data_IF_452844119740
#
_entry.id   IF_452844119740
#
_cell.length_a   1.000
_cell.length_b   1.000
_cell.length_c   1.000
_cell.angle_alpha   90.00
_cell.angle_beta   90.00
_cell.angle_gamma   90.00
#
_symmetry.space_group_name_H-M   'P 1'
#
loop_
_entity.id
_entity.type
_entity.pdbx_description
1 polymer ?
#
# COMPACT_ATOMS: atom_id res chain seq x y z
N UNK A 1 -65.94 -36.97 -25.58
CA UNK A 1 -65.25 -36.30 -24.48
C UNK A 1 -64.75 -36.64 -23.21
N UNK A 2 -63.38 -38.25 -23.71
CA UNK A 2 -63.33 -38.96 -22.61
C UNK A 2 -62.21 -38.05 -21.51
N UNK A 3 -63.12 -37.34 -20.21
CA UNK A 3 -62.34 -37.41 -19.10
C UNK A 3 -61.40 -38.45 -18.51
N UNK A 4 -60.58 -39.11 -18.76
CA UNK A 4 -59.62 -39.85 -17.96
C UNK A 4 -58.73 -39.02 -16.98
N UNK A 5 -59.28 -39.78 -15.62
CA UNK A 5 -58.79 -39.22 -14.18
C UNK A 5 -58.17 -40.01 -14.48
N UNK A 6 -56.41 -39.19 -13.76
CA UNK A 6 -54.84 -39.51 -13.57
C UNK A 6 -55.08 -41.04 -12.07
N UNK A 7 -54.33 -41.58 -12.61
CA UNK A 7 -54.12 -41.89 -11.23
C UNK A 7 -53.36 -41.94 -10.47
N UNK A 8 -53.49 -42.29 -9.14
CA UNK A 8 -52.30 -42.11 -7.77
C UNK A 8 -51.36 -42.23 -8.00
N UNK A 9 -51.23 -43.32 -8.64
CA UNK A 9 -49.44 -43.49 -9.12
C UNK A 9 -49.05 -42.05 -9.92
N UNK A 10 -49.64 -41.95 -11.17
CA UNK A 10 -48.89 -40.29 -11.80
C UNK A 10 -49.27 -39.09 -11.53
N UNK A 11 -49.85 -39.03 -10.03
CA UNK A 11 -50.13 -38.03 -9.16
C UNK A 11 -48.63 -38.07 -8.13
N UNK A 12 -48.33 -39.45 -7.78
CA UNK A 12 -47.43 -39.15 -7.06
C UNK A 12 -45.90 -39.41 -8.01
N UNK A 13 -45.94 -39.45 -9.36
CA UNK A 13 -44.57 -39.63 -10.21
C UNK A 13 -44.32 -38.21 -10.76
N UNK A 14 -45.55 -37.71 -10.55
CA UNK A 14 -45.44 -35.86 -11.16
C UNK A 14 -45.29 -35.50 -10.01
N UNK A 15 -45.85 -35.61 -8.84
CA UNK A 15 -45.10 -35.04 -7.63
C UNK A 15 -43.44 -34.96 -7.13
N UNK A 16 -42.98 -36.43 -6.84
CA UNK A 16 -41.35 -36.20 -7.12
C UNK A 16 -40.87 -36.22 -7.92
N UNK A 17 -40.90 -35.90 -9.44
CA UNK A 17 -40.54 -35.87 -10.59
C UNK A 17 -40.59 -33.84 -9.96
N UNK A 18 -41.18 -33.68 -9.52
CA UNK A 18 -41.56 -31.86 -9.14
C UNK A 18 -40.40 -31.82 -7.91
N UNK A 19 -40.60 -32.42 -7.20
CA UNK A 19 -39.50 -32.03 -5.93
C UNK A 19 -38.26 -32.26 -6.00
N UNK A 20 -37.67 -33.35 -7.26
CA UNK A 20 -36.65 -33.27 -7.71
C UNK A 20 -36.42 -32.22 -8.35
N UNK A 21 -36.64 -31.86 -9.66
CA UNK A 21 -36.87 -30.99 -10.30
C UNK A 21 -36.38 -29.65 -9.70
N UNK A 22 -37.70 -29.31 -8.61
CA UNK A 22 -37.19 -28.22 -7.75
C UNK A 22 -36.23 -28.04 -6.84
N UNK A 23 -36.01 -29.33 -6.04
CA UNK A 23 -34.65 -29.10 -5.66
C UNK A 23 -33.15 -29.00 -6.65
N UNK A 24 -33.29 -29.63 -7.56
CA UNK A 24 -31.69 -29.20 -8.35
C UNK A 24 -32.20 -27.88 -8.72
N UNK A 25 -33.00 -27.16 -9.35
CA UNK A 25 -33.04 -25.82 -9.17
C UNK A 25 -32.58 -24.85 -8.24
N UNK A 26 -32.92 -25.32 -7.31
CA UNK A 26 -32.72 -24.21 -6.07
C UNK A 26 -31.07 -24.85 -5.70
N UNK A 27 -30.36 -26.00 -6.05
CA UNK A 27 -28.99 -25.92 -5.66
C UNK A 27 -28.21 -25.31 -6.85
N UNK A 28 -29.14 -25.43 -8.00
CA UNK A 28 -28.11 -24.75 -9.39
C UNK A 28 -28.57 -22.99 -8.97
N UNK A 29 -29.16 -22.83 -8.08
CA UNK A 29 -29.16 -21.30 -8.20
C UNK A 29 -28.25 -21.02 -7.24
N UNK A 30 -28.38 -21.91 -5.98
CA UNK A 30 -26.82 -21.65 -5.24
C UNK A 30 -25.80 -21.37 -5.39
N UNK A 31 -25.98 -22.69 -6.20
CA UNK A 31 -24.25 -22.49 -6.74
C UNK A 31 -23.75 -21.30 -7.58
N UNK A 32 -25.03 -21.28 -8.42
CA UNK A 32 -24.52 -19.94 -9.78
C UNK A 32 -24.67 -18.72 -8.47
N UNK A 33 -25.02 -18.16 -7.51
CA UNK A 33 -25.32 -17.00 -6.78
C UNK A 33 -23.76 -17.18 -5.71
N UNK A 34 -23.20 -18.37 -5.16
CA UNK A 34 -21.92 -18.32 -4.49
C UNK A 34 -20.97 -18.01 -5.46
N UNK A 35 -20.84 -18.68 -6.86
CA UNK A 35 -19.86 -18.58 -7.86
C UNK A 35 -19.63 -16.89 -7.89
N UNK A 36 -21.03 -16.49 -8.05
CA UNK A 36 -20.99 -14.83 -8.66
C UNK A 36 -20.43 -14.27 -7.55
N UNK A 37 -20.93 -14.25 -6.44
CA UNK A 37 -20.36 -13.67 -5.43
C UNK A 37 -19.26 -13.77 -4.96
N UNK A 38 -18.49 -14.80 -5.42
CA UNK A 38 -16.86 -15.23 -5.00
C UNK A 38 -16.42 -13.88 -6.50
N UNK A 39 -16.67 -14.01 -7.46
CA UNK A 39 -16.17 -13.55 -8.35
C UNK A 39 -16.11 -12.03 -9.07
N UNK A 40 -17.68 -11.35 -8.02
CA UNK A 40 -17.61 -10.21 -7.69
C UNK A 40 -16.87 -9.35 -6.62
N UNK A 41 -16.35 -9.85 -5.07
CA UNK A 41 -15.63 -9.50 -4.52
C UNK A 41 -14.24 -10.05 -4.74
N UNK A 42 -13.72 -10.74 -5.59
CA UNK A 42 -12.69 -10.70 -6.37
C UNK A 42 -12.64 -9.26 -7.23
N UNK A 43 -13.58 -9.41 -8.15
CA UNK A 43 -13.59 -7.95 -9.27
C UNK A 43 -13.41 -7.00 -8.19
N UNK A 44 -14.12 -6.39 -7.26
CA UNK A 44 -13.95 -5.10 -6.36
C UNK A 44 -12.89 -5.02 -5.63
N UNK A 45 -12.09 -6.19 -5.19
CA UNK A 45 -10.46 -6.18 -4.69
C UNK A 45 -9.20 -5.53 -5.79
N UNK A 46 -9.63 -6.05 -6.66
CA UNK A 46 -8.58 -6.23 -8.07
C UNK A 46 -8.98 -4.49 -8.34
N UNK A 47 -10.00 -4.66 -8.35
CA UNK A 47 -9.86 -2.96 -8.94
C UNK A 47 -9.36 -1.49 -8.00
N UNK A 48 -10.31 -1.80 -6.83
CA UNK A 48 -9.68 -0.48 -5.53
C UNK A 48 -7.85 -1.12 -5.80
N UNK A 49 -7.46 -2.48 -5.77
CA UNK A 49 -6.32 -2.95 -5.52
C UNK A 49 -5.18 -1.60 -6.99
N UNK A 50 -6.09 -2.00 -8.08
CA UNK A 50 -5.99 -1.16 -9.43
C UNK A 50 -5.66 0.30 -9.17
N UNK A 51 -6.45 1.06 -8.70
CA UNK A 51 -6.48 2.20 -8.76
C UNK A 51 -5.78 3.01 -7.34
N UNK A 52 -5.43 2.08 -6.41
CA UNK A 52 -4.14 2.23 -5.27
C UNK A 52 -2.73 2.23 -6.19
N UNK A 53 -2.63 1.42 -7.24
CA UNK A 53 -1.42 0.93 -7.18
C UNK A 53 -0.72 1.66 -8.57
N UNK A 54 -2.21 2.17 -9.04
CA UNK A 54 -2.14 2.83 -10.53
C UNK A 54 -1.58 4.58 -9.63
N UNK A 55 -2.39 5.46 -9.11
CA UNK A 55 -2.05 6.47 -8.66
C UNK A 55 -0.73 6.53 -7.61
N UNK A 56 0.18 5.39 -7.16
CA UNK A 56 1.25 5.15 -6.81
C UNK A 56 2.47 4.84 -7.74
N UNK A 57 1.92 3.95 -8.71
CA UNK A 57 2.92 4.40 -9.78
C UNK A 57 3.06 5.50 -10.65
N UNK A 58 1.96 6.55 -10.98
CA UNK A 58 1.60 7.30 -11.49
C UNK A 58 2.66 8.23 -11.15
N UNK A 59 2.58 8.22 -9.32
CA UNK A 59 3.70 9.31 -8.98
C UNK A 59 5.06 9.45 -8.95
N UNK A 60 5.22 7.44 -8.73
CA UNK A 60 6.43 7.17 -9.13
C UNK A 60 7.62 7.44 -10.25
N UNK A 61 6.50 7.24 -11.49
CA UNK A 61 6.68 7.75 -12.82
C UNK A 61 6.90 8.87 -13.23
N UNK A 62 6.63 9.58 -12.35
CA UNK A 62 6.57 11.50 -12.08
C UNK A 62 8.12 11.63 -11.30
N UNK A 63 8.83 10.56 -10.67
CA UNK A 63 9.83 11.39 -9.54
C UNK A 63 10.43 11.88 -10.50
N UNK A 64 11.32 12.83 -9.80
CA UNK A 64 12.42 13.99 -10.56
C UNK A 64 13.41 13.89 -9.63
N UNK A 65 14.40 13.80 -10.40
CA UNK A 65 16.35 13.25 -10.00
C UNK A 65 17.34 14.21 -10.22
N UNK A 66 16.96 15.23 -11.28
CA UNK A 66 17.74 16.41 -11.44
C UNK A 66 18.13 17.23 -10.62
N UNK A 67 18.74 17.48 -9.70
CA UNK A 67 19.19 18.57 -8.51
C UNK A 67 19.88 20.10 -9.23
N UNK A 68 20.54 19.81 -10.60
CA UNK A 68 21.19 20.26 -10.78
C UNK A 68 20.53 21.24 -12.39
N UNK A 69 19.96 22.55 -11.98
CA UNK A 69 19.37 23.20 -13.12
C UNK A 69 20.67 24.15 -13.58
N UNK A 70 21.99 23.26 -13.35
CA UNK A 70 22.73 24.57 -14.61
C UNK A 70 23.81 25.35 -14.14
N UNK A 71 24.41 25.92 -14.53
CA UNK A 71 25.73 26.72 -13.65
C UNK A 71 25.34 27.89 -13.47
N UNK A 72 24.28 28.58 -13.64
CA UNK A 72 23.80 30.25 -12.73
C UNK A 72 22.73 30.01 -11.79
N UNK A 73 22.49 28.74 -11.26
CA UNK A 73 20.86 28.75 -10.70
C UNK A 73 21.37 27.86 -9.62
N UNK A 74 20.72 28.26 -8.27
CA UNK A 74 20.61 26.94 -7.21
C UNK A 74 20.72 25.76 -7.32
N UNK A 75 21.06 24.66 -6.61
CA UNK A 75 21.08 23.71 -7.05
C UNK A 75 19.55 23.34 -6.09
N UNK A 76 18.57 22.77 -6.84
CA UNK A 76 17.19 22.00 -6.35
C UNK A 76 17.21 21.51 -5.15
N UNK A 77 16.65 21.08 -4.21
CA UNK A 77 16.51 19.97 -3.30
C UNK A 77 16.07 18.86 -3.31
N UNK A 78 16.34 17.80 -4.04
CA UNK A 78 15.65 16.46 -4.82
C UNK A 78 15.74 15.33 -4.16
N UNK A 79 14.79 15.04 -3.28
CA UNK A 79 15.23 14.24 -2.10
C UNK A 79 14.30 12.96 -2.65
N UNK A 80 14.79 11.40 -2.17
CA UNK A 80 13.92 10.30 -2.58
C UNK A 80 14.64 9.60 -1.46
N UNK A 81 13.10 9.32 -0.31
CA UNK A 81 13.71 8.55 0.97
C UNK A 81 12.91 7.61 1.50
N UNK A 82 13.00 6.83 1.99
CA UNK A 82 12.09 5.42 2.77
C UNK A 82 12.53 5.16 3.83
N UNK A 83 11.97 5.26 4.59
CA UNK A 83 12.01 5.15 5.92
C UNK A 83 11.18 3.98 6.86
N UNK A 84 10.95 4.35 7.77
CA UNK A 84 10.34 3.73 9.31
C UNK A 84 9.67 4.90 10.17
N UNK A 85 8.25 4.53 10.40
CA UNK A 85 7.58 5.21 11.26
C UNK A 85 7.73 4.64 12.87
N UNK A 86 7.14 5.48 13.39
CA UNK A 86 7.80 4.52 15.23
C UNK A 86 6.65 3.12 15.28
N UNK A 87 6.48 2.73 14.45
CA UNK A 87 5.53 1.44 14.61
C UNK A 87 6.33 0.31 13.00
N UNK A 88 7.72 0.49 13.08
CA UNK A 88 8.60 -0.16 12.09
C UNK A 88 7.48 -0.35 10.50
N UNK A 89 6.54 0.61 10.66
CA UNK A 89 5.96 0.61 9.21
C UNK A 89 6.77 1.53 7.86
N UNK A 90 6.65 1.37 6.89
CA UNK A 90 7.47 2.15 5.85
C UNK A 90 7.11 3.40 5.22
N UNK A 91 7.57 4.02 5.10
CA UNK A 91 7.17 5.57 4.97
C UNK A 91 8.23 6.02 3.23
N UNK A 92 7.34 6.17 2.30
CA UNK A 92 7.79 6.65 0.96
C UNK A 92 7.70 8.47 0.76
N UNK A 93 8.95 9.14 0.71
CA UNK A 93 8.83 10.57 0.37
C UNK A 93 9.74 10.82 -0.66
N UNK A 94 9.27 11.57 -1.39
CA UNK A 94 10.21 11.98 -2.97
C UNK A 94 9.59 13.05 -3.79
N UNK A 95 10.54 14.03 -4.11
CA UNK A 95 10.15 14.78 -4.98
C UNK A 95 9.35 14.24 -7.02
N UNK A 96 8.67 14.83 -7.15
CA UNK A 96 7.81 14.71 -8.17
C UNK A 96 8.01 15.83 -9.67
N UNK A 97 7.58 15.68 -10.76
CA UNK A 97 7.39 17.26 -11.72
C UNK A 97 5.41 16.88 -11.46
N UNK A 98 4.96 18.34 -11.04
CA UNK A 98 3.34 18.37 -11.10
C UNK A 98 3.02 18.59 -12.92
N UNK A 99 2.61 17.27 -13.04
CA UNK A 99 1.76 17.08 -14.38
C UNK A 99 0.99 18.22 -14.77
N UNK A 100 0.66 19.08 -15.39
CA UNK A 100 -0.50 20.01 -16.03
C UNK A 100 -0.71 21.19 -15.02
N UNK A 101 0.57 21.56 -14.06
CA UNK A 101 0.38 22.87 -13.44
C UNK A 101 -0.68 24.02 -14.36
N UNK A 102 -0.47 23.95 -15.39
CA UNK A 102 -1.35 25.24 -16.04
C UNK A 102 -2.73 24.99 -16.62
N UNK A 103 -2.93 23.47 -16.74
CA UNK A 103 -4.35 22.66 -16.69
C UNK A 103 -4.71 23.25 -15.20
N UNK A 104 -4.48 22.44 -13.98
CA UNK A 104 -5.16 22.37 -12.92
C UNK A 104 -5.52 23.41 -12.22
N UNK A 105 -6.38 23.58 -11.77
CA UNK A 105 -7.84 25.22 -11.77
C UNK A 105 -7.15 25.60 -10.48
N UNK A 106 -6.55 24.85 -9.32
CA UNK A 106 -5.80 25.50 -8.22
C UNK A 106 -4.50 26.04 -8.56
N UNK A 107 -3.54 25.53 -9.03
CA UNK A 107 -2.39 25.87 -9.42
C UNK A 107 -1.62 26.69 -10.69
N UNK A 108 -2.93 26.57 -11.49
CA UNK A 108 -3.10 27.57 -12.49
C UNK A 108 -2.71 29.10 -11.84
N UNK A 109 -3.58 29.39 -11.10
CA UNK A 109 -3.69 30.61 -10.28
C UNK A 109 -2.46 31.36 -9.12
N UNK A 110 -1.53 29.76 -8.95
CA UNK A 110 -0.64 29.78 -7.88
C UNK A 110 0.26 30.87 -8.56
N UNK A 111 1.21 31.67 -8.05
CA UNK A 111 1.82 32.73 -8.14
C UNK A 111 1.57 34.11 -8.84
N UNK A 112 0.33 34.13 -9.03
CA UNK A 112 -0.60 34.69 -9.28
C UNK A 112 -0.19 36.66 -8.22
N UNK A 113 -0.23 36.60 -7.24
CA UNK A 113 0.38 37.52 -6.65
C UNK A 113 2.07 37.65 -6.12
N UNK A 114 2.90 38.30 -6.07
CA UNK A 114 3.94 38.65 -5.57
C UNK A 114 3.38 38.39 -3.25
N UNK A 115 4.34 37.33 -3.31
CA UNK A 115 4.76 37.29 -1.40
C UNK A 115 3.71 36.39 -1.59
N UNK A 116 3.16 35.14 -2.26
CA UNK A 116 2.47 34.23 -1.61
C UNK A 116 2.70 33.57 -0.22
N UNK A 117 1.83 33.37 0.68
CA UNK A 117 2.33 32.56 2.04
C UNK A 117 1.88 30.70 1.96
N UNK A 118 0.72 30.81 1.19
CA UNK A 118 -0.06 29.30 1.21
C UNK A 118 0.98 28.44 0.29
N UNK A 119 1.27 26.94 0.43
CA UNK A 119 1.67 25.84 0.00
C UNK A 119 0.48 25.30 -1.04
N UNK A 120 1.13 24.13 -1.38
CA UNK A 120 -0.46 23.40 -2.47
C UNK A 120 -0.39 22.60 -2.04
N UNK A 121 -1.22 22.33 -1.02
CA UNK A 121 -1.59 20.73 0.07
C UNK A 121 -2.07 20.01 0.33
N UNK A 122 -3.18 20.22 -0.50
CA UNK A 122 -4.51 19.34 0.09
C UNK A 122 -5.56 20.17 1.13
N UNK A 123 -5.11 21.25 1.58
CA UNK A 123 -5.79 22.04 2.54
C UNK A 123 -6.26 23.65 2.18
N UNK A 124 -7.41 23.38 2.25
CA UNK A 124 -7.97 25.16 1.54
C UNK A 124 -7.12 25.59 0.31
N UNK A 125 -6.84 24.80 -0.34
CA UNK A 125 -5.78 24.88 -1.78
C UNK A 125 -7.05 25.70 -2.74
N UNK A 126 -8.16 25.47 -2.81
CA UNK A 126 -9.42 26.29 -3.64
C UNK A 126 -9.23 27.52 -3.17
N UNK A 127 -9.39 27.87 -1.47
CA UNK A 127 -9.68 29.30 -1.25
C UNK A 127 -8.28 30.00 -1.00
N UNK A 128 -7.35 29.51 -1.16
CA UNK A 128 -6.18 29.92 -1.16
C UNK A 128 -5.48 30.51 -2.58
N UNK A 129 -5.82 30.10 -3.45
CA UNK A 129 -5.92 30.07 -4.83
C UNK A 129 -6.74 31.42 -5.28
N UNK A 130 -7.91 31.05 -4.72
CA UNK A 130 -8.91 32.09 -5.43
C UNK A 130 -8.53 33.51 -4.40
N UNK A 131 -8.00 33.50 -3.05
CA UNK A 131 -7.10 34.52 -2.54
C UNK A 131 -5.89 34.91 -3.22
N UNK A 132 -5.17 34.03 -4.08
CA UNK A 132 -4.30 34.63 -4.62
C UNK A 132 -2.80 34.52 -3.77
N UNK A 133 -3.00 33.67 -2.64
CA UNK A 133 -2.02 33.32 -2.00
C UNK A 133 -1.11 32.65 -1.94
N UNK A 134 -1.42 31.90 -2.83
CA UNK A 134 -0.47 30.35 -3.19
C UNK A 134 0.32 30.79 -3.64
N UNK A 135 1.58 29.89 -3.04
CA UNK A 135 2.75 30.34 -3.93
C UNK A 135 2.63 29.66 -5.10
N UNK A 136 4.06 29.81 -6.45
CA UNK A 136 3.97 29.16 -7.10
C UNK A 136 4.71 27.42 -7.07
N UNK A 137 4.45 26.63 -7.29
CA UNK A 137 4.52 25.39 -7.04
C UNK A 137 6.52 24.73 -7.98
N UNK A 138 6.08 25.96 -9.45
CA UNK A 138 7.68 25.86 -9.96
C UNK A 138 7.57 24.51 -10.77
N UNK A 139 6.41 23.69 -11.19
CA UNK A 139 6.32 22.37 -11.84
C UNK A 139 7.02 21.21 -10.71
N UNK A 140 7.39 21.79 -9.44
CA UNK A 140 7.77 20.19 -8.22
C UNK A 140 6.93 19.79 -7.17
N UNK A 141 6.65 19.14 -6.75
CA UNK A 141 6.02 18.87 -5.71
C UNK A 141 6.58 17.87 -4.76
N UNK A 142 6.38 17.73 -3.64
CA UNK A 142 6.84 16.75 -2.25
C UNK A 142 5.20 15.62 -2.29
N UNK A 143 5.29 14.59 -2.26
CA UNK A 143 5.11 13.49 -2.65
C UNK A 143 4.95 12.47 -0.83
N UNK A 144 4.35 12.28 -0.39
CA UNK A 144 4.35 11.16 0.68
C UNK A 144 3.43 10.03 0.70
N UNK A 145 3.52 8.65 1.16
CA UNK A 145 2.74 7.65 1.54
C UNK A 145 3.17 7.16 2.80
N UNK A 146 2.33 7.27 3.72
CA UNK A 146 2.40 6.44 4.71
C UNK A 146 1.24 5.86 5.17
N UNK A 147 1.38 4.88 6.40
CA UNK A 147 -0.26 4.23 7.37
C UNK A 147 -0.74 5.69 8.38
N UNK A 148 -1.88 5.36 8.28
CA UNK A 148 -2.36 6.81 9.47
C UNK A 148 -1.48 6.04 10.64
N UNK A 149 -1.75 7.21 11.51
CA UNK A 149 -1.10 7.17 13.08
C UNK A 149 -1.11 6.13 13.70
N UNK A 150 -2.22 5.77 14.33
CA UNK A 150 -2.76 4.45 14.94
C UNK A 150 -1.98 3.38 14.69
N UNK A 151 -1.74 2.43 15.51
CA UNK A 151 -1.21 1.32 15.47
C UNK A 151 -1.88 -0.29 14.77
N UNK A 152 -2.17 -0.50 13.56
CA UNK A 152 -2.64 -1.11 12.95
C UNK A 152 -3.63 -0.39 12.00
N UNK A 153 -3.57 0.73 11.74
CA UNK A 153 -4.21 1.45 10.94
C UNK A 153 -4.17 0.91 9.69
N UNK A 154 -5.35 0.67 8.87
CA UNK A 154 -5.42 0.15 7.65
C UNK A 154 -6.03 1.23 6.41
N UNK A 155 -5.63 2.96 6.89
CA UNK A 155 -5.91 3.94 6.04
C UNK A 155 -4.47 4.18 5.73
N UNK A 156 -3.97 3.85 4.48
CA UNK A 156 -2.85 4.69 3.81
C UNK A 156 -3.20 6.21 3.33
N UNK A 157 -2.58 6.81 3.70
CA UNK A 157 -2.51 8.77 3.41
C UNK A 157 -1.10 8.52 2.65
N UNK A 158 -1.44 10.07 1.64
CA UNK A 158 -0.79 10.86 1.10
C UNK A 158 -0.80 11.91 0.79
N UNK A 159 0.53 12.66 1.39
CA UNK A 159 0.91 13.63 1.25
C UNK A 159 0.73 14.25 0.03
N UNK A 160 0.81 15.67 -0.47
CA UNK A 160 1.54 16.74 -1.54
C UNK A 160 1.61 17.98 -0.92
N UNK A 161 2.83 18.47 -1.39
CA UNK A 161 3.16 19.74 -0.72
C UNK A 161 3.98 20.27 -1.82
N UNK A 162 3.96 21.60 -2.18
CA UNK A 162 4.38 22.68 -3.38
C UNK A 162 4.51 23.86 -3.12
N UNK A 163 5.44 24.64 -3.22
CA UNK A 163 6.41 24.57 -3.76
C UNK A 163 7.36 23.21 -2.99
N UNK A 164 8.40 23.01 -3.14
CA UNK A 164 9.51 22.07 -2.65
C UNK A 164 9.84 22.61 -1.58
N UNK A 165 10.60 22.05 -0.31
CA UNK A 165 11.38 22.67 1.03
C UNK A 165 10.54 23.30 1.53
N UNK A 166 11.56 24.33 2.86
CA UNK A 166 10.66 25.37 3.39
C UNK A 166 10.50 24.56 4.75
N UNK A 167 9.26 25.49 5.29
CA UNK A 167 8.83 24.89 6.90
C UNK A 167 8.32 23.90 7.04
N UNK A 168 7.58 23.85 5.88
CA UNK A 168 5.72 22.99 5.51
C UNK A 168 7.06 21.71 4.73
N UNK A 169 7.97 21.44 4.67
CA UNK A 169 8.00 20.42 4.04
C UNK A 169 7.85 18.70 4.37
N UNK A 170 7.58 17.82 3.87
CA UNK A 170 6.95 16.22 4.01
C UNK A 170 8.54 15.58 4.22
N UNK A 171 9.37 16.20 4.25
CA UNK A 171 10.78 15.38 4.21
C UNK A 171 10.88 15.70 6.06
N UNK A 172 10.48 16.69 6.58
CA UNK A 172 10.86 16.81 8.05
C UNK A 172 9.51 15.68 8.70
N UNK A 173 10.05 15.34 9.75
CA UNK A 173 9.06 14.27 10.66
C UNK A 173 7.96 14.94 11.17
N UNK A 174 7.70 16.13 11.89
CA UNK A 174 7.30 17.02 12.27
C UNK A 174 5.90 17.45 11.48
N UNK A 175 6.22 17.47 10.20
CA UNK A 175 5.20 17.62 9.21
C UNK A 175 4.74 16.36 8.31
N UNK A 176 4.45 15.22 8.86
CA UNK A 176 3.95 14.19 8.99
C UNK A 176 3.26 13.32 10.36
N UNK A 177 3.78 13.52 11.32
CA UNK A 177 3.24 13.59 12.46
C UNK A 177 1.17 14.18 12.47
N UNK A 178 0.89 13.60 13.38
CA UNK A 178 -0.58 13.48 13.60
C UNK A 178 -0.95 14.93 14.58
N UNK A 179 -1.87 15.65 13.67
CA UNK A 179 -2.56 16.98 13.78
C UNK A 179 -3.54 16.30 14.68
N UNK A 180 -4.54 17.53 15.75
CA UNK A 180 -5.45 17.47 16.86
C UNK A 180 -6.57 16.28 16.35
N UNK A 181 -6.89 15.70 15.29
CA UNK A 181 -7.52 14.67 14.81
C UNK A 181 -7.45 13.48 14.10
N UNK A 182 -6.05 12.98 14.75
CA UNK A 182 -5.98 11.46 14.33
C UNK A 182 -5.20 11.42 12.66
N UNK A 183 -5.19 12.82 12.05
CA UNK A 183 -5.11 12.79 10.73
C UNK A 183 -3.60 12.99 10.21
N UNK A 184 -2.54 12.38 9.66
CA UNK A 184 -1.65 13.05 9.37
C UNK A 184 -1.50 14.21 8.77
N UNK A 185 -0.68 15.58 8.95
CA UNK A 185 -0.80 17.00 8.59
C UNK A 185 -0.13 16.68 7.50
N UNK A 186 -0.99 17.14 5.93
CA UNK A 186 -0.84 17.87 4.77
C UNK A 186 -1.13 16.69 4.18
N UNK A 187 -1.94 15.43 4.39
CA UNK A 187 -1.86 14.01 3.90
C UNK A 187 -3.75 14.11 3.98
N UNK A 188 -3.93 13.70 2.74
CA UNK A 188 -5.17 12.76 2.66
C UNK A 188 -5.05 11.32 2.72
N UNK A 189 -7.07 10.78 2.68
CA UNK A 189 -6.56 9.60 2.91
C UNK A 189 -7.02 9.30 1.37
N UNK A 190 -5.88 8.15 0.96
CA UNK A 190 -5.84 7.67 -0.50
C UNK A 190 -6.59 5.83 -0.35
N UNK A 191 -6.87 5.13 0.42
CA UNK A 191 -7.70 4.21 0.68
C UNK A 191 -7.76 3.56 2.16
N UNK A 192 -8.59 3.53 2.35
CA UNK A 192 -8.89 2.10 3.62
C UNK A 192 -8.75 0.92 3.29
N UNK A 193 -9.03 0.25 4.28
CA UNK A 193 -8.54 -1.53 4.63
C UNK A 193 -7.43 -2.09 3.78
N UNK A 194 -6.51 -1.25 3.52
CA UNK A 194 -4.86 -1.39 3.03
C UNK A 194 -4.39 -2.39 4.82
N UNK A 195 -4.28 -3.22 5.03
CA UNK A 195 -3.38 -4.01 6.20
C UNK A 195 -2.30 -3.82 5.96
N UNK A 196 -1.18 -3.98 4.72
CA UNK A 196 0.13 -3.60 4.55
C UNK A 196 0.35 -2.84 3.62
N UNK A 197 1.57 -2.45 3.58
CA UNK A 197 2.41 -1.36 2.56
C UNK A 197 3.65 -1.97 2.64
N UNK A 198 4.25 -2.34 1.58
CA UNK A 198 6.18 -2.08 1.48
C UNK A 198 6.60 -1.79 -0.21
N UNK A 199 7.46 -1.01 0.35
CA UNK A 199 8.36 -0.68 -0.84
C UNK A 199 9.54 -1.84 -0.87
N UNK A 200 10.02 -2.04 -1.75
CA UNK A 200 10.81 -2.75 -2.01
C UNK A 200 12.12 -2.12 -3.38
N UNK A 201 13.37 -1.78 -2.79
CA UNK A 201 13.99 -0.91 -4.20
C UNK A 201 15.07 -1.72 -4.63
N UNK A 202 15.47 -1.30 -5.74
CA UNK A 202 16.72 -1.92 -6.31
C UNK A 202 17.85 -0.51 -7.04
N UNK A 203 18.46 -0.50 -6.48
CA UNK A 203 19.97 0.67 -7.39
C UNK A 203 20.01 -0.44 -8.47
N UNK A 204 21.08 0.46 -9.39
CA UNK A 204 21.53 -0.09 -10.74
C UNK A 204 22.85 -1.28 -10.40
N UNK A 205 23.32 -1.22 -9.33
CA UNK A 205 24.36 -1.91 -8.98
C UNK A 205 23.41 -3.41 -8.18
N UNK A 206 22.46 -3.89 -8.25
CA UNK A 206 21.73 -4.90 -8.16
C UNK A 206 20.92 -5.60 -9.19
N UNK A 207 21.53 -6.82 -9.24
CA UNK A 207 21.52 -6.84 -10.99
C UNK A 207 20.24 -8.01 -11.37
N UNK A 208 19.11 -7.74 -11.52
CA UNK A 208 18.03 -8.36 -11.97
C UNK A 208 17.52 -9.60 -12.66
N UNK A 209 16.83 -10.38 -11.84
CA UNK A 209 16.21 -11.46 -12.73
C UNK A 209 16.16 -12.47 -13.68
N UNK A 210 17.03 -13.40 -14.18
CA UNK A 210 16.89 -14.47 -14.45
C UNK A 210 16.05 -15.46 -13.92
N UNK A 211 15.39 -16.14 -14.63
CA UNK A 211 13.86 -17.17 -14.47
C UNK A 211 14.83 -18.39 -13.42
N UNK A 212 16.03 -18.31 -12.84
CA UNK A 212 16.14 -19.51 -12.57
C UNK A 212 17.42 -19.40 -11.41
N UNK A 213 17.49 -18.13 -10.89
CA UNK A 213 18.38 -17.67 -9.54
C UNK A 213 17.84 -17.26 -8.57
N UNK A 214 17.88 -17.09 -7.39
CA UNK A 214 17.44 -16.68 -6.39
C UNK A 214 17.60 -14.90 -6.39
N UNK A 215 16.86 -14.20 -6.89
CA UNK A 215 16.96 -12.87 -6.97
C UNK A 215 18.04 -11.94 -6.32
N UNK A 216 18.90 -10.77 -6.54
CA UNK A 216 19.47 -10.42 -5.77
C UNK A 216 18.56 -9.43 -4.92
N UNK A 217 18.72 -9.31 -3.68
CA UNK A 217 18.38 -8.75 -2.13
C UNK A 217 17.76 -7.35 -3.04
N UNK A 218 16.01 -6.84 -3.37
CA UNK A 218 15.66 -6.18 -3.15
C UNK A 218 15.81 -5.66 -1.13
N UNK A 219 16.33 -3.82 -1.35
CA UNK A 219 16.33 -3.22 -0.03
C UNK A 219 14.67 -2.88 0.32
N UNK A 220 14.41 -2.52 1.70
CA UNK A 220 13.47 -2.27 1.76
C UNK A 220 13.77 -0.50 2.37
N UNK A 221 14.43 0.00 2.09
CA UNK A 221 14.83 1.34 2.72
C UNK A 221 15.75 2.16 1.74
N UNK A 222 15.67 3.44 1.67
CA UNK A 222 16.35 4.08 1.01
C UNK A 222 16.51 5.20 0.72
N UNK A 223 17.71 5.99 1.28
CA UNK A 223 18.09 7.71 1.22
C UNK A 223 18.74 7.53 -0.34
N UNK A 224 18.26 8.55 -1.03
CA UNK A 224 18.84 9.16 -2.04
C UNK A 224 20.34 10.04 -1.40
N UNK A 225 20.60 10.37 -0.78
CA UNK A 225 21.58 11.42 -0.36
C UNK A 225 22.53 10.48 0.51
N UNK A 226 22.35 9.56 1.44
CA UNK A 226 22.78 8.30 1.97
C UNK A 226 23.80 9.05 2.98
N UNK A 227 23.30 10.07 3.32
CA UNK A 227 23.19 11.58 4.80
C UNK A 227 22.30 11.71 5.42
N UNK A 228 20.95 11.85 5.26
CA UNK A 228 19.80 11.78 5.84
C UNK A 228 19.81 10.47 7.34
N UNK A 229 19.42 9.40 7.15
CA UNK A 229 19.08 8.48 7.10
C UNK A 229 20.16 7.09 7.42
N UNK A 230 19.83 6.88 8.64
CA UNK A 230 20.90 5.90 8.86
C UNK A 230 20.52 4.79 8.47
N UNK A 231 21.37 4.03 7.79
CA UNK A 231 21.02 2.72 6.96
C UNK A 231 20.46 1.25 8.33
N UNK A 232 19.91 0.77 8.38
CA UNK A 232 19.09 -0.42 9.45
C UNK A 232 20.28 -1.27 9.30
N UNK A 233 21.12 -1.85 10.52
CA UNK A 233 21.87 -3.14 10.75
C UNK A 233 22.02 -3.70 9.69
N UNK A 234 23.20 -4.36 9.14
CA UNK A 234 23.58 -5.07 8.43
C UNK A 234 22.80 -5.12 6.78
N UNK A 235 22.46 -4.11 6.59
CA UNK A 235 22.39 -3.33 5.23
C UNK A 235 23.52 -2.48 4.83
N UNK A 236 24.66 -3.38 4.13
CA UNK A 236 26.06 -2.88 3.71
C UNK A 236 25.45 -1.67 2.58
N UNK A 237 24.73 -0.33 3.08
CA UNK A 237 24.52 0.72 2.03
C UNK A 237 26.12 2.00 2.74
N UNK A 238 27.04 2.65 2.06
CA UNK A 238 27.24 3.71 2.17
C UNK A 238 26.62 4.47 3.12
N UNK A 239 27.14 5.23 4.23
CA UNK A 239 26.35 6.09 4.87
C UNK A 239 27.44 7.45 4.94
N UNK A 240 27.02 8.82 4.71
CA UNK A 240 28.27 9.91 5.25
C UNK A 240 27.32 11.13 5.18
N UNK A 241 27.48 11.82 6.89
CA UNK A 241 26.70 12.83 6.59
C UNK A 241 26.96 13.87 5.78
N UNK A 242 28.63 13.90 5.43
CA UNK A 242 28.80 15.03 4.19
C UNK A 242 27.86 14.73 2.97
N UNK A 243 27.58 13.92 2.07
CA UNK A 243 26.78 13.48 1.29
C UNK A 243 25.44 14.12 0.83
N UNK A 244 24.72 14.63 2.17
CA UNK A 244 23.72 15.32 3.07
C UNK A 244 23.53 16.34 1.68
N UNK A 245 24.87 17.25 1.56
CA UNK A 245 24.79 18.61 0.67
C UNK A 245 25.87 18.18 -0.49
N UNK A 246 26.03 17.03 -0.71
CA UNK A 246 26.50 17.12 -2.28
C UNK A 246 25.76 16.27 -3.46
N UNK A 247 24.80 17.26 -4.03
CA UNK A 247 24.20 16.51 -4.70
C UNK A 247 24.41 16.17 -5.69
N UNK A 248 25.65 15.98 -6.09
CA UNK A 248 25.60 15.82 -6.99
C UNK A 248 26.39 13.94 -7.33
N UNK A 249 26.30 13.46 -5.94
CA UNK A 249 26.74 12.28 -5.36
C UNK A 249 25.48 11.35 -5.24
N UNK A 250 24.12 11.90 -5.05
CA UNK A 250 22.97 11.63 -4.71
C UNK A 250 22.66 10.24 -5.74
N UNK A 251 21.87 9.25 -5.31
CA UNK A 251 21.85 7.91 -5.95
C UNK A 251 20.46 7.48 -5.73
N UNK A 252 19.60 7.69 -6.90
CA UNK A 252 18.07 7.35 -6.95
C UNK A 252 17.79 5.56 -6.93
N UNK A 253 16.89 4.97 -6.91
CA UNK A 253 16.37 3.89 -6.96
C UNK A 253 15.91 3.31 -8.51
N UNK A 254 16.57 2.77 -9.36
CA UNK A 254 16.35 2.35 -10.39
C UNK A 254 14.57 1.52 -11.07
N UNK A 255 14.16 0.68 -9.96
CA UNK A 255 12.73 0.21 -9.52
C UNK A 255 12.46 0.39 -8.10
N UNK A 256 11.05 0.48 -8.01
CA UNK A 256 10.23 0.28 -6.71
C UNK A 256 9.19 -0.86 -7.03
N UNK A 257 9.42 -1.75 -5.98
CA UNK A 257 8.07 -2.95 -6.33
C UNK A 257 7.40 -2.48 -4.88
N UNK A 258 6.24 -1.75 -5.19
CA UNK A 258 4.90 -1.34 -4.50
C UNK A 258 4.04 -2.64 -3.87
N UNK A 259 4.25 -3.11 -2.63
CA UNK A 259 3.56 -4.74 -2.15
C UNK A 259 2.29 -3.97 -1.81
N UNK A 260 1.29 -4.32 -1.80
CA UNK A 260 -0.11 -3.97 -1.06
C UNK A 260 -0.86 -5.22 -0.73
N UNK A 261 -1.04 -5.01 0.56
CA UNK A 261 -2.28 -6.11 0.96
C UNK A 261 -3.34 -5.71 1.08
N UNK A 262 -4.46 -5.92 0.88
CA UNK A 262 -5.86 -5.36 0.92
C UNK A 262 -6.51 -6.48 1.77
N UNK A 263 -7.16 -5.59 2.49
CA UNK A 263 -8.70 -6.59 3.39
C UNK A 263 -9.14 -7.34 2.24
N UNK A 264 -10.16 -8.59 2.62
CA UNK A 264 -10.65 -9.02 1.61
C UNK A 264 -12.53 -8.05 2.07
N UNK A 265 -13.71 -7.58 0.94
CA UNK A 265 -14.49 -6.88 1.12
C UNK A 265 -15.62 -7.12 2.75
N UNK A 266 -15.73 -5.93 2.84
CA UNK A 266 -16.46 -5.64 4.55
C UNK A 266 -17.62 -6.64 4.99
N UNK A 267 -18.16 -7.68 3.55
CA UNK A 267 -19.16 -8.46 4.01
C UNK A 267 -18.42 -10.21 4.42
N UNK A 268 -16.84 -10.18 4.32
CA UNK A 268 -15.86 -11.50 4.58
C UNK A 268 -16.22 -11.69 5.95
N UNK A 269 -16.69 -13.24 6.56
CA UNK A 269 -16.66 -13.03 8.07
C UNK A 269 -15.29 -13.65 7.95
N UNK A 270 -14.14 -12.81 9.41
CA UNK A 270 -13.08 -13.22 9.62
C UNK A 270 -13.69 -14.38 10.80
N UNK A 271 -12.31 -15.28 10.65
CA UNK A 271 -11.84 -16.15 12.01
C UNK A 271 -11.90 -15.82 13.00
N UNK A 272 -12.03 -16.37 14.09
CA UNK A 272 -11.59 -15.93 15.58
C UNK A 272 -10.65 -17.32 15.86
N UNK A 273 -9.90 -16.60 17.24
CA UNK A 273 -9.54 -17.66 17.98
C UNK A 273 -10.54 -18.08 19.09
N UNK A 274 -10.39 -19.70 18.94
CA UNK A 274 -11.18 -20.84 19.77
C UNK A 274 -10.25 -20.82 21.58
N UNK A 275 -8.93 -20.64 21.37
CA UNK A 275 -8.38 -20.94 22.46
C UNK A 275 -7.80 -20.00 22.36
N UNK A 276 -7.23 -19.15 23.86
CA UNK A 276 -6.02 -18.16 24.35
C UNK A 276 -5.03 -19.00 23.13
N UNK A 277 -4.29 -17.71 22.79
CA UNK A 277 -2.95 -17.72 21.89
C UNK A 277 -1.73 -17.55 22.68
N UNK A 278 -0.53 -18.50 23.36
CA UNK A 278 0.58 -18.28 23.59
C UNK A 278 1.66 -17.23 22.95
N UNK A 279 1.95 -16.78 22.93
CA UNK A 279 3.43 -16.17 22.18
C UNK A 279 4.61 -17.05 21.73
N UNK A 280 4.74 -18.36 22.00
CA UNK A 280 5.39 -19.34 21.37
C UNK A 280 4.71 -20.26 20.31
N UNK A 281 3.59 -20.21 20.34
CA UNK A 281 2.64 -21.08 19.47
C UNK A 281 2.84 -21.30 18.12
N UNK A 282 3.01 -22.52 17.61
CA UNK A 282 3.49 -22.86 16.05
C UNK A 282 1.90 -23.10 15.49
N UNK A 283 0.89 -23.27 15.93
CA UNK A 283 -0.45 -23.71 15.55
C UNK A 283 -1.10 -22.86 16.02
N UNK A 284 -2.05 -22.41 15.26
CA UNK A 284 -3.65 -21.14 15.56
C UNK A 284 -4.42 -21.85 15.54
N UNK A 285 -5.24 -22.24 16.74
CA UNK A 285 -6.57 -22.70 15.80
C UNK A 285 -8.03 -21.85 16.12
N UNK A 286 -8.65 -21.78 15.03
CA UNK A 286 -9.74 -20.89 14.95
C UNK A 286 -11.71 -21.72 14.67
N UNK A 287 -12.30 -20.51 14.52
CA UNK A 287 -13.48 -21.24 14.09
C UNK A 287 -13.82 -21.50 13.06
N UNK A 288 -12.94 -21.31 11.85
CA UNK A 288 -12.90 -21.65 10.50
C UNK A 288 -11.92 -21.11 9.67
N UNK A 289 -11.48 -21.88 8.39
CA UNK A 289 -10.75 -20.97 7.50
C UNK A 289 -11.16 -20.99 6.10
N UNK A 290 -12.43 -21.05 6.13
CA UNK A 290 -13.01 -21.52 4.78
C UNK A 290 -13.10 -20.29 3.65
N UNK A 291 -12.99 -19.03 4.36
CA UNK A 291 -12.83 -17.74 3.54
C UNK A 291 -11.28 -17.68 3.23
N UNK A 292 -10.39 -18.21 3.94
CA UNK A 292 -9.00 -17.90 3.79
C UNK A 292 -8.89 -18.47 2.15
N UNK A 293 -7.92 -18.17 1.47
CA UNK A 293 -7.39 -18.42 0.63
C UNK A 293 -6.04 -19.63 0.66
N UNK A 294 -6.34 -20.88 0.08
CA UNK A 294 -5.80 -21.89 -0.07
C UNK A 294 -4.00 -21.52 -0.55
N UNK A 295 -3.94 -20.71 -1.66
CA UNK A 295 -2.72 -21.01 -2.03
C UNK A 295 -2.38 -18.89 -2.34
N UNK A 296 -3.02 -18.33 -1.85
CA UNK A 296 -2.50 -17.07 -1.53
C UNK A 296 -1.64 -16.58 -0.39
N UNK A 297 -1.28 -15.24 -0.31
CA UNK A 297 -0.01 -14.80 0.77
C UNK A 297 -0.43 -15.72 2.14
N UNK A 298 0.86 -15.97 2.92
CA UNK A 298 0.78 -17.05 3.83
C UNK A 298 0.39 -16.27 5.17
N UNK A 299 -0.05 -15.04 5.10
CA UNK A 299 0.05 -14.32 6.15
C UNK A 299 -1.25 -13.95 6.55
N UNK A 300 -1.71 -14.12 7.81
CA UNK A 300 -2.87 -13.75 8.89
C UNK A 300 -2.01 -12.22 9.50
N UNK A 301 -3.16 -11.36 9.83
CA UNK A 301 -2.71 -10.48 11.63
C UNK A 301 -3.93 -11.00 12.33
N UNK A 302 -3.33 -10.80 13.60
CA UNK A 302 -3.98 -10.98 14.69
C UNK A 302 -3.74 -9.43 15.90
N UNK A 303 -4.93 -9.04 15.91
CA UNK A 303 -4.73 -7.66 16.57
C UNK A 303 -3.53 -6.90 15.53
N UNK A 304 -2.73 -6.23 15.82
CA UNK A 304 -1.23 -5.95 15.69
C UNK A 304 -0.17 -6.81 15.11
N UNK A 305 -0.54 -7.82 15.45
CA UNK A 305 0.65 -9.07 14.85
C UNK A 305 0.40 -9.96 14.10
N UNK A 306 1.77 -9.48 12.51
CA UNK A 306 1.42 -10.61 11.56
C UNK A 306 2.31 -11.72 12.24
N UNK A 307 1.44 -12.58 11.65
CA UNK A 307 2.12 -14.22 11.42
C UNK A 307 2.03 -14.61 10.08
N UNK A 308 3.51 -15.52 9.88
CA UNK A 308 2.99 -16.29 8.74
C UNK A 308 2.81 -17.49 8.98
N UNK A 309 2.05 -18.33 8.11
CA UNK A 309 1.64 -19.73 8.55
C UNK A 309 2.40 -20.40 7.20
N UNK A 310 2.56 -22.05 7.59
CA UNK A 310 2.87 -22.49 6.05
C UNK A 310 1.78 -23.43 5.46
N UNK A 311 0.62 -23.76 5.98
CA UNK A 311 -0.45 -24.39 5.50
C UNK A 311 -1.83 -24.44 6.74
N UNK A 312 -2.83 -24.47 6.02
CA UNK A 312 -4.30 -24.57 7.07
C UNK A 312 -5.01 -25.67 6.97
N UNK A 313 -5.84 -25.57 7.80
CA UNK A 313 -6.86 -26.84 8.02
C UNK A 313 -8.25 -25.96 8.28
N UNK A 314 -9.57 -26.73 7.93
CA UNK A 314 -10.72 -26.30 8.31
C UNK A 314 -10.78 -25.34 9.45
N UNK A 315 -9.72 -25.77 10.37
CA UNK A 315 -9.99 -24.80 11.32
C UNK A 315 -9.00 -24.15 12.18
N UNK A 316 -7.08 -24.70 11.68
CA UNK A 316 -6.09 -24.27 12.35
C UNK A 316 -5.40 -23.53 11.11
N UNK A 317 -4.34 -22.70 11.65
CA UNK A 317 -3.14 -22.42 10.72
C UNK A 317 -2.31 -23.52 11.55
N UNK A 318 -1.26 -23.92 10.49
CA UNK A 318 -0.32 -24.59 11.20
C UNK A 318 1.03 -24.47 10.81
N UNK A 319 2.29 -24.60 11.15
CA UNK A 319 3.60 -24.06 11.19
C UNK A 319 4.05 -22.55 11.33
N UNK A 320 2.79 -21.83 11.81
CA UNK A 320 3.21 -20.51 12.44
C UNK A 320 4.72 -19.98 13.13
N UNK A 321 4.82 -18.87 12.20
CA UNK A 321 6.03 -18.32 12.34
C UNK A 321 5.49 -16.91 13.00
N UNK A 322 5.73 -16.47 14.20
CA UNK A 322 5.20 -15.35 14.67
C UNK A 322 5.55 -13.99 15.01
N UNK A 323 5.45 -13.04 15.00
CA UNK A 323 5.76 -11.89 15.12
C UNK A 323 7.08 -11.57 13.81
N UNK A 324 6.11 -11.30 12.44
CA UNK A 324 6.92 -11.00 11.62
C UNK A 324 6.42 -9.53 10.93
N UNK A 325 7.24 -9.31 9.79
CA UNK A 325 6.94 -7.89 9.30
C UNK A 325 7.06 -7.11 10.27
N UNK A 326 8.22 -6.88 10.72
CA UNK A 326 8.19 -5.01 12.23
C UNK A 326 7.42 -5.93 13.60
N UNK A 327 6.46 -6.82 13.47
CA UNK A 327 5.45 -6.80 14.76
C UNK A 327 6.33 -7.93 15.95
N UNK A 328 5.86 -7.87 16.81
CA UNK A 328 6.52 -8.58 17.83
C UNK A 328 4.98 -9.76 18.26
N UNK A 329 5.34 -11.14 18.89
CA UNK A 329 4.97 -11.84 18.95
C UNK A 329 4.16 -11.78 20.42
N UNK A 330 2.88 -11.46 20.55
CA UNK A 330 2.06 -11.37 21.98
C UNK A 330 1.23 -12.36 22.32
N UNK A 331 0.69 -12.76 23.66
CA UNK A 331 -0.32 -13.36 23.65
C UNK A 331 -1.67 -12.89 23.17
N UNK A 332 -2.68 -13.45 22.83
CA UNK A 332 -3.82 -13.14 22.56
C UNK A 332 -5.30 -13.87 23.07
N UNK A 333 -5.93 -13.29 23.07
CA UNK A 333 -7.18 -13.75 24.34
C UNK A 333 -8.09 -14.69 23.46
N UNK A 334 -9.02 -15.66 23.56
CA UNK A 334 -10.08 -16.26 22.73
C UNK A 334 -10.89 -15.80 22.07
N UNK A 335 -11.02 -15.34 21.37
CA UNK A 335 -12.10 -14.78 20.09
C UNK A 335 -11.60 -13.83 19.32
N UNK A 336 -10.24 -13.43 19.42
CA UNK A 336 -9.85 -12.64 18.88
C UNK A 336 -10.12 -12.47 17.36
N UNK A 337 -9.98 -11.68 16.18
CA UNK A 337 -10.31 -11.41 14.94
C UNK A 337 -8.75 -12.06 14.60
N UNK A 338 -8.82 -13.02 13.33
CA UNK A 338 -7.78 -13.31 12.40
C UNK A 338 -8.17 -12.45 10.91
N UNK A 339 -7.44 -11.35 10.94
CA UNK A 339 -7.71 -10.68 9.30
C UNK A 339 -6.58 -11.07 8.14
N UNK A 340 -6.90 -11.61 7.44
CA UNK A 340 -6.13 -11.81 6.37
C UNK A 340 -6.54 -10.49 5.12
N UNK A 341 -5.87 -11.21 3.75
CA UNK A 341 -6.22 -9.99 3.07
C UNK A 341 -5.57 -10.70 1.42
N UNK A 342 -5.21 -9.99 0.12
CA UNK A 342 -4.76 -10.56 -1.02
C UNK A 342 -4.13 -9.47 -1.11
N UNK A 343 -3.12 -10.20 -1.63
CA UNK A 343 -1.80 -9.53 -2.01
C UNK A 343 -1.51 -9.13 -3.56
N UNK A 344 -1.38 -7.71 -3.26
CA UNK A 344 -1.24 -6.87 -5.09
C UNK A 344 0.57 -6.59 -5.08
N UNK A 345 1.29 -6.89 -6.09
CA UNK A 345 2.73 -6.50 -6.64
C UNK A 345 2.17 -5.44 -7.76
N UNK A 346 3.06 -4.55 -7.54
CA UNK A 346 3.33 -3.71 -8.87
C UNK A 346 5.31 -3.12 -8.67
N UNK A 347 5.91 -3.53 -10.16
CA UNK A 347 7.51 -2.89 -10.44
C UNK A 347 7.37 -1.80 -10.98
N UNK A 348 7.50 -0.63 -10.39
CA UNK A 348 7.43 0.65 -11.23
C UNK A 348 8.81 1.25 -11.48
N UNK A 349 9.34 1.77 -12.38
CA UNK A 349 10.62 1.94 -12.79
C UNK A 349 10.54 3.45 -12.63
N UNK A 350 11.69 3.82 -12.39
CA UNK A 350 11.95 4.96 -12.01
C UNK A 350 12.82 6.27 -13.45
N UNK A 351 12.39 6.97 -14.12
CA UNK A 351 12.80 7.31 -15.40
C UNK A 351 13.90 7.35 -15.70
N UNK A 352 14.94 8.32 -14.59
CA UNK A 352 16.00 9.24 -14.76
C UNK A 352 16.91 8.31 -13.05
N UNK A 353 17.63 7.36 -13.50
CA UNK A 353 18.77 6.70 -12.57
C UNK A 353 20.21 7.56 -12.47
N UNK A 354 20.50 8.72 -11.44
CA UNK A 354 21.24 8.68 -11.10
C UNK A 354 21.97 7.79 -10.27
N UNK A 355 22.96 6.60 -10.99
CA UNK A 355 23.69 5.56 -10.34
C UNK A 355 24.79 6.00 -9.98
N UNK A 356 25.87 5.13 -9.00
CA UNK A 356 26.91 5.05 -8.29
C UNK A 356 28.23 5.41 -9.55
N UNK A 357 27.69 4.81 -9.72
CA UNK A 357 29.04 5.05 -11.28
C UNK A 357 29.44 6.09 -12.21
N UNK A 358 27.86 7.28 -12.16
CA UNK A 358 28.10 8.33 -12.52
C UNK A 358 28.97 9.45 -11.67
N UNK A 359 29.98 8.94 -10.48
CA UNK A 359 30.32 9.96 -9.87
C UNK A 359 32.12 9.30 -9.86
N UNK A 360 32.23 8.65 -10.92
CA UNK A 360 33.61 7.73 -11.12
C UNK A 360 34.02 8.41 -12.83
N UNK A 361 33.83 9.35 -13.05
CA UNK A 361 34.53 9.81 -13.96
C UNK A 361 35.12 11.23 -13.84
#
# INVERSE_FOLDING_TARGET
MANRGLTLIELLVSLSIFVVLGASLVVFLRDGMATWRVGEIRRETYERAGAILDQIADDLHSTFTDPDPGDDLQPVEVLFLSDFDSHDRQRLRFVRTLSGEIRHPITREAGALTGGLADYDFLNDALESRLGVMRAPGGLVEVAYLHGAALGSEVIWRGIKGPIGGENSLFDEVNLTVGEEGTPMRCRPLADGVIYLEFNYWGAEIPNWSRNTPAPRSIFWWDSTRGIIEPPRGLAIPFDRASRNEHRDDVFPSKVEVVLVLRPARSTRLARLTTELDSSADTITVDSTVEYPENAFPFIRIDDEWVRYTTKTRRAFVGCVRGVRGSEAVEHPRGTRVVHGTTFSRVVRIPTTRDSRWVSR
#
